data_IF_067299284529
#
_entry.id   IF_067299284529
#
_cell.length_a   1.000
_cell.length_b   1.000
_cell.length_c   1.000
_cell.angle_alpha   90.00
_cell.angle_beta   90.00
_cell.angle_gamma   90.00
#
_symmetry.space_group_name_H-M   'P 1'
#
loop_
_entity.id
_entity.type
_entity.pdbx_description
1 polymer ?
#
# COMPACT_ATOMS: atom_id res chain seq x y z
N UNK A 1 19.62 9.31 -9.93
CA UNK A 1 18.78 8.46 -9.76
C UNK A 1 17.11 9.41 -10.58
N UNK A 2 18.07 9.76 -11.44
CA UNK A 2 16.30 11.28 -12.19
C UNK A 2 15.95 10.89 -13.84
N UNK A 3 16.77 9.50 -14.39
CA UNK A 3 16.59 9.56 -15.50
C UNK A 3 15.79 8.43 -16.19
N UNK A 4 15.46 7.70 -15.53
CA UNK A 4 14.43 6.90 -16.44
C UNK A 4 13.03 7.44 -16.18
N UNK A 5 12.42 8.79 -15.82
CA UNK A 5 11.84 9.60 -16.19
C UNK A 5 10.82 10.45 -17.44
N UNK A 6 12.31 10.40 -18.17
CA UNK A 6 12.51 11.70 -18.57
C UNK A 6 11.84 11.13 -20.55
N UNK A 7 12.15 9.82 -20.79
CA UNK A 7 11.75 8.92 -22.24
C UNK A 7 10.21 8.20 -21.77
N UNK A 8 9.90 7.98 -20.86
CA UNK A 8 8.65 7.28 -20.83
C UNK A 8 7.00 8.46 -20.21
N UNK A 9 7.09 9.56 -20.66
CA UNK A 9 6.15 10.61 -20.51
C UNK A 9 4.93 10.09 -21.04
N UNK A 10 4.48 9.53 -20.36
CA UNK A 10 2.66 9.61 -20.85
C UNK A 10 1.80 8.28 -20.15
N UNK A 11 2.45 7.07 -20.19
CA UNK A 11 2.11 5.76 -19.64
C UNK A 11 2.85 5.44 -18.81
N UNK A 12 2.77 5.09 -17.39
CA UNK A 12 3.43 4.50 -16.01
C UNK A 12 3.21 2.38 -16.55
N UNK A 13 3.94 1.88 -16.85
CA UNK A 13 3.73 1.03 -16.88
C UNK A 13 3.93 -0.62 -15.49
N UNK A 14 4.52 0.35 -14.23
CA UNK A 14 4.28 -0.13 -13.03
C UNK A 14 3.25 1.24 -12.37
N UNK A 15 2.60 0.77 -11.72
CA UNK A 15 1.42 1.14 -10.79
C UNK A 15 1.86 0.67 -8.91
N UNK A 16 1.83 1.64 -8.33
CA UNK A 16 2.17 1.80 -6.79
C UNK A 16 0.83 1.64 -6.36
N UNK A 17 0.25 0.65 -5.93
CA UNK A 17 -0.24 0.74 -4.76
C UNK A 17 0.41 1.18 -3.30
N UNK A 18 -0.71 2.11 -2.82
CA UNK A 18 -0.11 2.76 -1.52
C UNK A 18 -1.10 3.17 -0.88
N UNK A 19 -0.75 2.85 0.52
CA UNK A 19 -2.03 3.25 1.48
C UNK A 19 -1.63 4.63 1.68
N UNK A 20 -2.44 5.39 2.67
CA UNK A 20 -2.83 6.11 2.29
C UNK A 20 -1.75 7.60 2.70
N UNK A 21 -1.07 7.07 4.30
CA UNK A 21 0.17 7.30 4.42
C UNK A 21 1.57 6.99 4.21
N UNK A 22 1.02 6.03 2.91
CA UNK A 22 2.66 5.27 2.38
C UNK A 22 3.29 4.44 3.43
N UNK A 23 2.80 4.09 4.35
CA UNK A 23 2.94 2.57 5.08
C UNK A 23 3.26 1.24 4.32
N UNK A 24 2.18 1.26 3.71
CA UNK A 24 2.44 0.02 2.61
C UNK A 24 2.39 0.51 1.34
N UNK A 25 2.92 -0.13 0.48
CA UNK A 25 3.73 0.27 -1.09
C UNK A 25 3.58 -1.51 -1.55
N UNK A 26 3.17 -1.63 -2.70
CA UNK A 26 2.67 -2.79 -3.61
C UNK A 26 3.13 -2.53 -4.86
N UNK A 27 4.32 -2.96 -5.96
CA UNK A 27 4.46 -2.37 -7.51
C UNK A 27 4.09 -3.52 -8.22
N UNK A 28 2.73 -2.63 -8.97
CA UNK A 28 2.15 -3.87 -9.84
C UNK A 28 2.71 -3.60 -11.27
N UNK A 29 3.04 -4.47 -12.26
CA UNK A 29 3.18 -4.77 -13.61
C UNK A 29 1.41 -4.76 -14.44
N UNK A 30 1.62 -3.41 -15.00
CA UNK A 30 0.29 -3.42 -15.23
C UNK A 30 0.30 -4.37 -16.88
N UNK A 31 0.99 -4.42 -17.62
CA UNK A 31 0.47 -5.74 -18.94
C UNK A 31 0.50 -6.93 -18.38
N UNK A 32 0.67 -6.94 -17.00
CA UNK A 32 0.19 -8.54 -16.15
C UNK A 32 -1.04 -8.21 -15.66
N UNK A 33 -1.63 -7.08 -15.69
CA UNK A 33 -2.74 -7.43 -14.68
C UNK A 33 -4.09 -8.01 -15.19
N UNK A 34 -4.49 -8.43 -14.40
CA UNK A 34 -5.99 -9.94 -14.39
C UNK A 34 -6.84 -8.75 -13.02
N UNK A 35 -8.13 -9.29 -13.52
CA UNK A 35 -8.83 -8.70 -12.96
C UNK A 35 -9.16 -9.66 -11.56
N UNK A 36 -7.97 -10.30 -11.28
CA UNK A 36 -8.36 -10.65 -9.60
C UNK A 36 -6.67 -9.75 -9.05
N UNK A 37 -6.39 -9.22 -9.53
CA UNK A 37 -5.17 -8.53 -9.33
C UNK A 37 -4.77 -7.54 -7.75
N UNK A 38 -6.29 -6.97 -7.75
CA UNK A 38 -6.28 -6.10 -6.55
C UNK A 38 -6.85 -7.10 -5.62
N UNK A 39 -7.45 -8.49 -5.47
CA UNK A 39 -7.33 -9.45 -4.47
C UNK A 39 -6.18 -10.01 -4.13
N UNK A 40 -5.06 -10.25 -5.29
CA UNK A 40 -4.15 -10.91 -4.82
C UNK A 40 -3.40 -10.08 -4.01
N UNK A 41 -3.04 -8.47 -4.33
CA UNK A 41 -2.47 -7.29 -3.51
C UNK A 41 -3.33 -7.39 -1.98
N UNK A 42 -4.60 -7.24 -2.15
CA UNK A 42 -5.14 -7.46 -0.77
C UNK A 42 -4.90 -8.51 0.03
N UNK A 43 -5.13 -9.79 -0.23
CA UNK A 43 -5.24 -11.12 0.34
C UNK A 43 -3.36 -11.58 0.65
N UNK A 44 -2.74 -11.48 -0.45
CA UNK A 44 -1.16 -12.01 -0.17
C UNK A 44 -0.25 -10.93 0.09
N UNK A 45 -0.66 -10.11 0.06
CA UNK A 45 0.35 -8.70 0.44
C UNK A 45 0.12 -7.85 1.36
N UNK A 46 -0.63 -7.14 1.67
CA UNK A 46 -1.75 -6.19 2.14
C UNK A 46 -2.14 -7.30 3.65
N UNK A 47 -2.63 -8.17 3.60
CA UNK A 47 -3.16 -9.04 5.23
C UNK A 47 -1.85 -9.41 5.57
N UNK A 48 -1.26 -10.23 4.53
CA UNK A 48 0.40 -10.50 5.24
C UNK A 48 1.35 -9.65 6.17
N UNK A 49 1.29 -8.44 5.00
CA UNK A 49 2.31 -7.15 5.80
C UNK A 49 1.48 -7.29 7.14
N UNK A 50 0.15 -7.11 7.14
CA UNK A 50 -0.71 -6.26 8.80
C UNK A 50 -0.10 -7.59 9.71
N UNK A 51 -0.02 -8.84 9.14
CA UNK A 51 0.49 -10.14 10.14
C UNK A 51 1.63 -9.76 10.52
N UNK A 52 2.58 -9.51 9.88
CA UNK A 52 3.89 -9.24 10.42
C UNK A 52 3.74 -8.46 11.32
N UNK A 53 3.09 -6.94 11.14
CA UNK A 53 3.37 -5.92 11.96
C UNK A 53 3.11 -6.11 13.11
N UNK A 54 1.74 -6.92 13.05
CA UNK A 54 1.20 -7.58 14.39
C UNK A 54 2.27 -8.22 15.31
N UNK A 55 2.85 -9.44 14.68
CA UNK A 55 3.86 -9.95 14.98
C UNK A 55 4.65 -9.08 15.67
N UNK A 56 5.10 -8.49 15.09
CA UNK A 56 6.44 -7.41 15.79
C UNK A 56 5.86 -6.52 16.65
N UNK A 57 4.59 -6.01 16.88
CA UNK A 57 3.97 -5.60 17.75
C UNK A 57 4.30 -6.14 18.92
N UNK A 58 3.65 -7.57 18.87
CA UNK A 58 3.44 -8.67 19.99
C UNK A 58 4.59 -8.72 20.71
N UNK A 59 5.78 -8.79 20.03
CA UNK A 59 7.51 -8.71 20.58
C UNK A 59 7.66 -8.05 21.46
N UNK A 60 7.65 -6.06 20.34
CA UNK A 60 7.92 -5.60 21.26
C UNK A 60 6.68 -4.96 23.08
N UNK A 61 5.76 -5.63 22.78
CA UNK A 61 4.99 -5.62 23.95
C UNK A 61 5.64 -6.95 24.96
N UNK A 62 6.00 -8.08 24.76
CA UNK A 62 6.99 -8.70 25.75
C UNK A 62 8.33 -7.58 26.06
N UNK A 63 8.65 -6.82 25.21
CA UNK A 63 9.79 -5.74 25.73
C UNK A 63 9.74 -5.11 26.72
N UNK A 64 8.47 -4.51 26.15
CA UNK A 64 8.16 -3.68 27.27
C UNK A 64 7.91 -3.35 28.31
N UNK A 65 7.12 -5.13 28.67
CA UNK A 65 6.93 -5.66 30.25
C UNK A 65 7.94 -6.23 30.87
N UNK A 66 8.99 -7.00 29.96
CA UNK A 66 10.15 -7.50 30.56
C UNK A 66 11.01 -7.20 31.72
N UNK A 67 11.12 -8.08 32.82
CA UNK A 67 11.75 -7.60 33.94
C UNK A 67 13.75 -7.17 34.06
N UNK A 68 13.67 -7.95 32.21
CA UNK A 68 15.43 -7.97 32.19
C UNK A 68 15.77 -7.22 31.25
N UNK A 69 14.46 -6.20 30.46
CA UNK A 69 14.70 -4.81 29.83
C UNK A 69 15.30 -3.67 30.27
N UNK A 70 16.33 -2.79 30.33
CA UNK A 70 16.49 -1.48 30.66
C UNK A 70 15.57 -0.55 30.15
N UNK A 71 15.20 0.66 31.17
CA UNK A 71 14.63 1.56 31.08
C UNK A 71 14.46 1.95 30.16
N UNK A 72 15.77 2.48 28.87
CA UNK A 72 15.90 3.12 27.64
C UNK A 72 15.20 1.97 27.08
N UNK A 73 15.39 0.81 26.88
CA UNK A 73 14.69 -0.28 25.92
C UNK A 73 13.48 -0.39 26.03
N UNK A 74 12.72 -0.70 26.98
CA UNK A 74 11.50 -0.55 27.47
C UNK A 74 10.61 0.67 26.39
N UNK A 75 11.06 1.85 27.01
CA UNK A 75 10.63 3.08 26.36
C UNK A 75 11.20 3.51 24.66
N UNK A 76 11.98 2.17 24.04
CA UNK A 76 12.06 2.76 22.54
C UNK A 76 10.97 1.24 22.20
N UNK A 77 10.60 0.43 22.75
CA UNK A 77 9.39 -0.77 22.94
C UNK A 77 7.99 0.35 22.91
N UNK A 78 7.99 1.06 23.70
CA UNK A 78 6.26 1.29 23.73
C UNK A 78 6.57 2.14 22.16
N UNK A 79 7.44 3.40 21.89
CA UNK A 79 7.30 3.93 20.67
C UNK A 79 7.03 3.42 19.51
N UNK A 80 7.42 2.13 19.57
CA UNK A 80 7.92 0.99 18.32
C UNK A 80 6.04 0.35 18.37
N UNK A 81 5.57 0.00 19.82
CA UNK A 81 4.09 -0.13 19.50
C UNK A 81 3.19 0.44 19.54
N UNK A 82 3.34 1.87 19.52
CA UNK A 82 2.56 3.10 19.20
C UNK A 82 2.91 3.47 17.47
N UNK A 83 3.87 3.51 16.78
CA UNK A 83 3.89 3.42 15.41
C UNK A 83 3.09 2.06 14.92
N UNK A 84 3.61 0.82 15.01
CA UNK A 84 2.82 -0.06 14.64
C UNK A 84 1.67 -0.56 14.56
N UNK A 85 0.57 0.32 15.99
CA UNK A 85 -0.53 0.52 15.94
C UNK A 85 -1.04 1.49 15.07
N UNK A 86 -0.33 2.38 14.80
CA UNK A 86 -0.83 3.39 13.72
C UNK A 86 -0.55 2.64 12.36
N UNK A 87 0.15 1.90 12.05
CA UNK A 87 0.62 1.48 10.92
C UNK A 87 -1.12 0.50 10.32
N UNK A 88 -1.00 -0.42 11.61
CA UNK A 88 -1.97 -1.23 11.85
C UNK A 88 -3.47 -0.84 11.04
N UNK A 89 -4.08 0.21 12.06
CA UNK A 89 -4.73 1.02 11.93
C UNK A 89 -5.01 1.46 10.46
N UNK A 90 -4.37 2.01 10.13
CA UNK A 90 -3.79 2.47 8.68
C UNK A 90 -4.04 1.33 7.07
N UNK A 91 -4.06 0.10 8.04
CA UNK A 91 -4.17 -0.88 6.77
C UNK A 91 -5.21 -1.67 6.68
N UNK A 92 -5.92 -1.09 7.85
CA UNK A 92 -7.21 -2.07 8.30
C UNK A 92 -8.17 -0.99 7.47
N UNK A 93 -7.93 0.26 7.62
CA UNK A 93 -8.35 1.44 7.01
C UNK A 93 -8.53 0.96 5.53
N UNK A 94 -7.16 1.24 4.88
CA UNK A 94 -7.26 1.11 3.94
C UNK A 94 -7.48 -0.18 3.06
N UNK A 95 -7.75 -1.13 3.79
CA UNK A 95 -8.49 -2.51 3.23
C UNK A 95 -10.00 -2.67 3.36
N UNK A 96 -10.50 -1.75 4.03
CA UNK A 96 -12.05 -1.65 4.37
C UNK A 96 -12.82 -0.59 3.19
N UNK A 97 -12.03 0.31 3.13
CA UNK A 97 -12.25 2.19 2.45
C UNK A 97 -12.25 1.64 1.05
N UNK A 98 -10.80 0.87 0.58
CA UNK A 98 -10.59 1.15 -0.63
C UNK A 98 -10.06 -0.53 -1.43
N UNK A 99 -9.38 -1.45 -1.26
CA UNK A 99 -8.57 -2.57 -1.11
C UNK A 99 -9.99 -3.24 -1.47
N UNK A 100 -10.88 -3.75 -0.27
CA UNK A 100 -12.10 -4.55 -0.66
C UNK A 100 -13.15 -4.73 -1.16
N UNK A 101 -13.39 -3.15 -1.66
CA UNK A 101 -14.59 -2.73 -2.59
C UNK A 101 -14.17 -3.13 -3.68
N UNK A 102 -12.86 -2.62 -4.32
CA UNK A 102 -11.99 -2.70 -5.77
C UNK A 102 -11.86 -4.52 -5.90
N UNK A 103 -11.27 -5.32 -5.13
CA UNK A 103 -10.70 -6.66 -5.12
C UNK A 103 -12.61 -7.52 -5.20
N UNK A 104 -13.55 -6.83 -4.79
CA UNK A 104 -15.19 -7.71 -4.78
C UNK A 104 -15.46 -6.94 -5.97
N UNK A 105 -15.47 -6.19 -6.67
CA UNK A 105 -15.51 -5.44 -8.28
C UNK A 105 -14.51 -5.99 -9.24
N UNK A 106 -13.16 -6.45 -8.13
CA UNK A 106 -12.35 -7.35 -9.94
C UNK A 106 -12.18 -6.64 -11.07
N UNK A 107 -12.09 -5.14 -10.73
CA UNK A 107 -12.10 -4.02 -11.94
C UNK A 107 -11.22 -4.47 -12.56
N UNK A 108 -11.69 -4.47 -14.07
CA UNK A 108 -10.89 -4.97 -15.09
C UNK A 108 -10.77 -3.68 -15.51
N UNK A 109 -8.94 -3.85 -16.16
CA UNK A 109 -8.47 -2.96 -17.13
C UNK A 109 -8.54 -3.49 -18.91
N UNK A 110 -8.60 -2.55 -19.78
CA UNK A 110 -8.24 -2.66 -21.27
C UNK A 110 -7.12 -1.89 -21.72
N UNK A 111 -6.14 -2.43 -22.57
CA UNK A 111 -4.51 -2.02 -22.40
C UNK A 111 -5.07 -1.02 -23.20
N UNK A 112 -6.36 -1.16 -23.98
CA UNK A 112 -6.26 -0.16 -25.66
C UNK A 112 -7.17 1.37 -25.15
N UNK A 113 -7.74 1.15 -24.10
CA UNK A 113 -8.19 2.75 -23.30
C UNK A 113 -7.43 3.48 -22.64
N UNK A 114 -5.93 2.97 -22.58
CA UNK A 114 -4.82 3.58 -22.82
C UNK A 114 -4.74 3.97 -20.64
N UNK A 115 -3.42 4.20 -20.25
CA UNK A 115 -2.94 4.41 -18.95
C UNK A 115 -3.80 5.22 -18.26
N UNK A 116 -4.20 6.64 -18.66
CA UNK A 116 -5.30 7.70 -17.74
C UNK A 116 -6.63 6.79 -17.38
N UNK A 117 -7.04 6.24 -18.86
CA UNK A 117 -8.54 5.96 -18.30
C UNK A 117 -8.39 4.92 -17.50
N UNK A 118 -7.74 4.02 -17.27
CA UNK A 118 -7.51 2.62 -16.24
C UNK A 118 -6.77 3.09 -15.05
N UNK A 119 -5.91 4.13 -14.76
CA UNK A 119 -5.28 3.96 -13.40
C UNK A 119 -6.59 5.02 -12.86
N UNK A 120 -7.49 5.82 -13.49
CA UNK A 120 -8.43 6.37 -12.35
C UNK A 120 -9.52 5.26 -12.46
N UNK A 121 -9.53 3.89 -12.73
CA UNK A 121 -10.59 3.05 -11.74
C UNK A 121 -10.34 2.87 -10.76
N UNK A 122 -8.74 2.77 -10.00
CA UNK A 122 -8.24 2.86 -8.91
C UNK A 122 -8.34 3.69 -8.12
N UNK A 123 -8.70 4.87 -8.11
CA UNK A 123 -8.47 6.30 -7.50
C UNK A 123 -7.46 5.77 -5.98
N UNK A 124 -7.82 6.35 -5.00
CA UNK A 124 -6.86 6.18 -3.91
C UNK A 124 -6.07 4.68 -3.75
N UNK A 125 -6.46 3.72 -4.60
CA UNK A 125 -5.63 2.64 -4.27
C UNK A 125 -4.43 2.87 -4.89
N UNK A 126 -4.29 3.55 -5.65
CA UNK A 126 -2.67 4.24 -6.76
C UNK A 126 -2.34 5.40 -5.69
N UNK A 127 -0.82 5.54 -5.77
CA UNK A 127 -0.06 6.68 -5.45
C UNK A 127 0.00 7.65 -6.74
N UNK A 128 -1.21 8.67 -6.35
CA UNK A 128 -0.75 9.89 -7.22
C UNK A 128 0.44 9.74 -8.21
N UNK A 129 -0.28 10.32 -9.32
CA UNK A 129 0.81 10.82 -10.16
C UNK A 129 0.53 12.65 -10.35
N UNK A 130 1.07 13.26 -10.08
CA UNK A 130 1.16 14.65 -10.51
C UNK A 130 1.14 14.67 -12.27
N UNK A 131 0.27 15.05 -12.98
CA UNK A 131 -0.15 15.06 -14.32
C UNK A 131 -1.31 14.55 -15.24
N UNK A 132 -0.99 13.10 -14.34
CA UNK A 132 -2.35 12.16 -14.68
C UNK A 132 -3.72 12.59 -14.19
N UNK A 133 -3.77 13.26 -13.83
CA UNK A 133 -5.04 13.76 -13.23
C UNK A 133 -5.57 14.99 -13.36
N UNK A 134 -4.64 15.58 -14.40
CA UNK A 134 -4.45 16.77 -15.13
C UNK A 134 -5.87 16.80 -16.56
N UNK A 135 -7.02 17.29 -16.32
CA UNK A 135 -7.81 17.68 -17.41
C UNK A 135 -6.91 18.54 -18.30
N UNK A 136 -6.68 17.68 -19.73
CA UNK A 136 -6.13 18.32 -21.08
C UNK A 136 -7.19 18.99 -21.18
N UNK A 137 -6.84 20.67 -20.70
CA UNK A 137 -7.56 21.71 -21.67
C UNK A 137 -7.65 21.90 -23.42
#
# INVERSE_FOLDING_TARGET
MTDHVKRYKKRPIYWLFSSPKGSFNALIYMHRYRPDTVSVVLNEYLREFRTKLASEKNRQEAISISVSAGQAEKTRALKEIERFTKMIAEMEEYEREVLYPLATEQVAIDLDDGVKVNYLKFGSALKKITGLDAKED
#
